data_IF_917517830482
#
_entry.id   IF_917517830482
#
_cell.length_a   1.000
_cell.length_b   1.000
_cell.length_c   1.000
_cell.angle_alpha   90.00
_cell.angle_beta   90.00
_cell.angle_gamma   90.00
#
_symmetry.space_group_name_H-M   'P 1'
#
loop_
_entity.id
_entity.type
_entity.pdbx_description
1 polymer ?
#
# COMPACT_ATOMS: atom_id res chain seq x y z
N UNK A 1 16.93 -39.07 -16.33
CA UNK A 1 16.55 -39.30 -14.96
C UNK A 1 15.59 -38.88 -14.28
N UNK A 2 14.04 -39.56 -13.82
CA UNK A 2 13.55 -38.21 -13.37
C UNK A 2 13.59 -37.94 -12.03
N UNK A 3 13.64 -37.42 -11.07
CA UNK A 3 14.18 -37.70 -9.60
C UNK A 3 12.66 -38.00 -8.87
N UNK A 4 13.40 -38.77 -8.08
CA UNK A 4 12.39 -39.67 -7.12
C UNK A 4 11.35 -38.63 -6.11
N UNK A 5 10.45 -39.30 -5.78
CA UNK A 5 9.59 -38.49 -4.94
C UNK A 5 9.75 -37.49 -3.89
N UNK A 6 10.44 -38.46 -3.20
CA UNK A 6 11.40 -37.58 -1.86
C UNK A 6 12.11 -36.15 -2.40
N UNK A 7 13.14 -37.03 -2.98
CA UNK A 7 14.24 -35.64 -3.63
C UNK A 7 13.35 -34.53 -4.20
N UNK A 8 12.51 -34.48 -4.92
CA UNK A 8 11.68 -33.29 -5.32
C UNK A 8 10.76 -32.80 -4.21
N UNK A 9 10.54 -33.17 -3.32
CA UNK A 9 10.25 -32.36 -1.79
C UNK A 9 11.09 -31.98 -1.28
N UNK A 10 12.63 -32.57 -1.24
CA UNK A 10 14.22 -31.94 -0.55
C UNK A 10 14.26 -30.89 -1.44
N UNK A 11 13.98 -30.68 -2.56
CA UNK A 11 14.08 -29.74 -3.79
C UNK A 11 13.54 -28.57 -3.05
N UNK A 12 12.28 -28.78 -3.72
CA UNK A 12 10.99 -27.83 -3.14
C UNK A 12 11.51 -27.09 -2.00
N UNK A 13 11.52 -28.05 -0.80
CA UNK A 13 12.07 -27.33 0.49
C UNK A 13 13.29 -26.76 0.78
N UNK A 14 14.29 -26.90 -0.32
CA UNK A 14 15.33 -26.02 -0.22
C UNK A 14 14.97 -24.95 -0.96
N UNK A 15 14.84 -24.45 -2.17
CA UNK A 15 14.65 -23.65 -2.60
C UNK A 15 13.13 -22.60 -2.22
N UNK A 16 12.23 -23.49 -1.08
CA UNK A 16 11.33 -22.67 -0.28
C UNK A 16 12.62 -22.07 0.57
N UNK A 17 13.30 -22.64 1.29
CA UNK A 17 13.66 -21.79 2.28
C UNK A 17 15.13 -20.75 1.61
N UNK A 18 15.24 -20.98 0.89
CA UNK A 18 16.34 -19.90 0.31
C UNK A 18 15.35 -18.97 -0.64
N UNK A 19 14.37 -19.08 -0.94
CA UNK A 19 13.24 -18.10 -1.32
C UNK A 19 13.05 -17.15 -0.07
N UNK A 20 12.67 -17.67 1.22
CA UNK A 20 12.01 -17.33 2.42
C UNK A 20 13.78 -16.42 2.78
N UNK A 21 14.79 -16.78 2.30
CA UNK A 21 15.95 -16.05 2.65
C UNK A 21 16.44 -14.95 2.36
N UNK A 22 15.44 -15.00 0.94
CA UNK A 22 15.70 -13.99 -0.30
C UNK A 22 15.20 -12.62 -0.41
N UNK A 23 13.72 -12.68 0.41
CA UNK A 23 12.89 -12.31 0.05
C UNK A 23 12.93 -10.60 0.95
N UNK A 24 12.43 -9.94 0.27
CA UNK A 24 13.27 -8.26 1.09
C UNK A 24 11.41 -7.69 1.24
N UNK A 25 12.06 -6.68 1.95
CA UNK A 25 10.84 -5.51 1.99
C UNK A 25 10.63 -5.17 0.68
N UNK A 26 9.00 -4.76 0.45
CA UNK A 26 8.56 -4.91 -0.86
C UNK A 26 8.24 -3.52 -0.86
N UNK A 27 8.96 -2.97 -1.59
CA UNK A 27 9.23 -1.24 -2.27
C UNK A 27 7.81 -0.49 -2.66
N UNK A 28 6.78 -1.56 -3.22
CA UNK A 28 5.80 -1.29 -3.52
C UNK A 28 4.67 -0.89 -2.66
N UNK A 29 5.10 -0.49 -1.19
CA UNK A 29 4.50 -0.05 -0.16
C UNK A 29 4.98 1.32 0.21
N UNK A 30 5.51 1.73 -0.72
CA UNK A 30 6.16 3.49 -0.95
C UNK A 30 5.22 4.00 -2.22
N UNK A 31 4.79 3.53 -2.59
CA UNK A 31 3.76 3.89 -3.73
C UNK A 31 2.34 3.85 -2.82
N UNK A 32 2.26 2.44 -2.14
CA UNK A 32 1.09 2.79 -1.21
C UNK A 32 1.16 3.97 -0.36
N UNK A 33 2.20 4.15 0.39
CA UNK A 33 2.29 5.38 1.24
C UNK A 33 1.76 7.03 0.66
N UNK A 34 2.50 6.86 -0.52
CA UNK A 34 2.38 8.19 -2.03
C UNK A 34 0.39 7.90 -1.96
N UNK A 35 0.02 6.32 -2.46
CA UNK A 35 -1.72 7.23 -2.54
C UNK A 35 -2.28 7.21 -0.91
N UNK A 36 -2.06 7.17 -0.01
CA UNK A 36 -2.40 7.62 1.25
C UNK A 36 -2.04 9.10 1.67
N UNK A 37 -1.48 9.81 0.75
CA UNK A 37 -1.34 11.05 1.05
C UNK A 37 -2.19 11.84 0.43
N UNK A 38 -2.64 10.97 -0.77
CA UNK A 38 -4.14 11.48 -2.04
C UNK A 38 -5.48 12.17 -1.05
N UNK A 39 -5.44 11.10 0.20
CA UNK A 39 -6.76 11.52 1.12
C UNK A 39 -6.50 12.74 1.63
N UNK A 40 -5.95 13.03 2.83
CA UNK A 40 -5.40 14.59 3.41
C UNK A 40 -5.09 15.52 2.67
N UNK A 41 -4.78 15.34 1.31
CA UNK A 41 -4.38 16.46 0.47
C UNK A 41 -6.20 16.88 -0.18
N UNK A 42 -6.82 15.41 -0.32
CA UNK A 42 -8.12 16.06 -1.32
C UNK A 42 -9.26 16.57 0.14
N UNK A 43 -9.05 16.20 1.44
CA UNK A 43 -10.13 16.90 2.60
C UNK A 43 -9.29 18.33 2.60
N UNK A 44 -7.98 18.72 2.50
CA UNK A 44 -7.51 19.57 2.72
C UNK A 44 -8.43 20.85 2.13
N UNK A 45 -8.36 20.29 0.81
CA UNK A 45 -8.70 21.62 -0.45
C UNK A 45 -9.88 21.24 -0.49
N UNK A 46 -11.06 20.28 0.23
CA UNK A 46 -12.40 20.72 0.38
C UNK A 46 -12.66 21.49 1.35
N UNK A 47 -12.12 21.78 2.51
CA UNK A 47 -12.14 21.78 3.71
C UNK A 47 -11.47 23.73 3.59
N UNK A 48 -10.29 23.77 2.80
CA UNK A 48 -10.18 25.46 2.74
C UNK A 48 -10.57 26.20 1.40
N UNK A 49 -11.39 25.13 1.06
CA UNK A 49 -12.42 25.94 -0.11
C UNK A 49 -11.95 27.64 -0.37
N UNK A 50 -10.50 27.47 -0.85
CA UNK A 50 -10.23 28.62 -1.49
C UNK A 50 -10.52 29.11 -2.75
N UNK A 51 -9.89 30.10 -3.53
CA UNK A 51 -10.32 30.36 -4.83
C UNK A 51 -9.32 29.40 -6.11
N UNK A 52 -8.91 28.34 -5.65
CA UNK A 52 -8.38 27.47 -6.32
C UNK A 52 -9.45 27.13 -7.35
N UNK A 53 -9.36 26.94 -9.01
CA UNK A 53 -10.52 27.04 -9.52
C UNK A 53 -10.47 24.77 -8.85
N UNK A 54 -11.52 24.22 -9.23
CA UNK A 54 -11.86 23.00 -9.14
C UNK A 54 -10.81 21.88 -10.07
N UNK A 55 -10.72 22.31 -11.23
CA UNK A 55 -9.90 21.67 -12.12
C UNK A 55 -8.39 21.18 -11.31
N UNK A 56 -7.79 22.50 -11.04
CA UNK A 56 -6.61 22.50 -10.46
C UNK A 56 -6.68 20.98 -9.51
N UNK A 57 -7.59 21.50 -8.41
CA UNK A 57 -7.21 20.82 -7.52
C UNK A 57 -7.25 18.83 -7.82
N UNK A 58 -8.57 18.93 -8.66
CA UNK A 58 -8.76 17.35 -9.49
C UNK A 58 -7.15 17.06 -10.30
N UNK A 59 -6.99 17.86 -11.17
CA UNK A 59 -5.49 17.70 -11.56
C UNK A 59 -4.45 17.45 -10.99
N UNK A 60 -4.10 18.30 -9.52
CA UNK A 60 -3.42 17.57 -8.66
C UNK A 60 -3.32 15.87 -8.06
N UNK A 61 -4.67 16.32 -7.70
CA UNK A 61 -5.22 14.78 -7.02
C UNK A 61 -4.94 13.48 -8.00
N UNK A 62 -5.18 14.01 -9.47
CA UNK A 62 -4.91 12.98 -10.34
C UNK A 62 -3.38 12.48 -10.71
N UNK A 63 -3.08 13.56 -10.79
CA UNK A 63 -0.79 13.47 -10.96
C UNK A 63 -1.06 12.46 -9.83
N UNK A 64 -1.18 12.74 -8.31
CA UNK A 64 -0.63 11.91 -7.53
C UNK A 64 -1.05 10.69 -7.57
N UNK A 65 -2.08 10.45 -8.29
CA UNK A 65 -3.11 9.04 -7.96
C UNK A 65 -2.07 8.36 -9.58
N UNK A 66 -2.31 9.03 -10.06
CA UNK A 66 -1.11 8.14 -11.42
C UNK A 66 0.41 7.85 -10.92
N UNK A 67 0.88 9.04 -10.06
CA UNK A 67 2.02 8.73 -9.56
C UNK A 67 2.13 7.39 -8.53
N UNK A 68 1.16 7.42 -8.15
CA UNK A 68 1.26 6.45 -6.46
C UNK A 68 1.02 4.71 -7.16
N UNK A 69 0.00 4.83 -8.32
CA UNK A 69 0.18 3.38 -9.12
C UNK A 69 0.74 3.21 -10.19
N UNK A 70 1.93 4.31 -10.32
CA UNK A 70 3.14 3.77 -11.27
C UNK A 70 4.10 3.90 -10.37
N UNK A 71 4.38 3.96 -9.36
CA UNK A 71 5.12 4.11 -8.15
C UNK A 71 4.88 2.75 -7.77
N UNK A 72 3.95 2.32 -7.35
CA UNK A 72 3.30 0.94 -6.54
C UNK A 72 3.63 -0.55 -7.36
N UNK A 73 3.44 0.04 -8.93
CA UNK A 73 3.63 -1.06 -9.94
C UNK A 73 5.34 -1.17 -10.72
N UNK A 74 5.83 -0.05 -10.87
CA UNK A 74 7.24 -0.13 -11.23
C UNK A 74 8.16 -0.48 -9.82
N UNK A 75 8.04 -0.55 -8.66
CA UNK A 75 8.55 -1.03 -7.64
C UNK A 75 8.13 -2.03 -6.97
N UNK A 76 6.96 -2.58 -7.50
CA UNK A 76 6.63 -3.95 -7.39
C UNK A 76 7.27 -5.07 -8.39
N UNK A 77 7.47 -4.38 -9.72
CA UNK A 77 8.25 -5.09 -10.35
C UNK A 77 9.57 -5.21 -9.74
N UNK A 78 10.35 -4.48 -9.26
CA UNK A 78 11.74 -4.06 -8.69
C UNK A 78 12.03 -4.92 -7.56
N UNK A 79 11.11 -5.37 -6.87
CA UNK A 79 11.18 -5.72 -5.36
C UNK A 79 11.30 -7.68 -5.29
N UNK A 80 11.48 -7.78 -6.78
CA UNK A 80 11.36 -9.50 -6.66
C UNK A 80 13.15 -10.20 -5.78
N UNK A 81 12.86 -11.59 -5.02
CA UNK A 81 11.71 -11.69 -4.87
C UNK A 81 11.01 -11.65 -3.73
N UNK A 82 9.46 -11.56 -4.03
CA UNK A 82 8.38 -11.24 -3.26
C UNK A 82 7.96 -11.80 -2.18
N UNK A 83 7.72 -11.68 -0.46
CA UNK A 83 7.22 -12.33 0.50
C UNK A 83 6.43 -12.98 -0.42
N UNK A 84 6.26 -14.26 1.06
CA UNK A 84 4.74 -15.06 0.58
C UNK A 84 3.61 -14.58 1.29
N UNK A 85 2.66 -14.67 0.42
CA UNK A 85 1.34 -14.09 0.72
C UNK A 85 1.46 -12.09 1.00
N UNK A 86 2.14 -11.69 0.24
CA UNK A 86 2.48 -10.04 -0.16
C UNK A 86 0.99 -9.80 -0.83
N UNK A 87 0.94 -10.53 -2.08
CA UNK A 87 -0.20 -10.04 -2.83
C UNK A 87 -1.37 -9.66 -1.68
N UNK A 88 -1.96 -10.96 -1.16
CA UNK A 88 -2.83 -11.05 -0.06
C UNK A 88 -3.37 -9.57 0.54
N UNK A 89 -2.12 -9.10 1.51
CA UNK A 89 -1.40 -7.88 2.43
C UNK A 89 -1.52 -6.47 1.50
N UNK A 90 -1.04 -6.96 0.36
CA UNK A 90 -1.14 -5.32 -0.80
C UNK A 90 -2.72 -5.54 -0.97
N UNK A 91 -3.69 -6.19 -1.44
CA UNK A 91 -4.96 -6.31 -1.87
C UNK A 91 -5.88 -5.97 -1.00
N UNK A 92 -5.58 -6.24 0.74
CA UNK A 92 -6.69 -5.79 1.57
C UNK A 92 -6.19 -4.30 1.99
N UNK A 93 -4.67 -3.96 1.97
CA UNK A 93 -4.78 -2.24 2.17
C UNK A 93 -5.28 -1.78 1.43
N UNK A 94 -5.38 -2.23 -0.39
CA UNK A 94 -5.35 -1.48 -1.06
C UNK A 94 -7.33 -1.46 -1.29
N UNK A 95 -8.11 -2.45 -0.66
CA UNK A 95 -9.51 -2.30 -0.60
C UNK A 95 -9.95 -1.62 0.53
N UNK A 96 -9.13 -1.05 1.85
CA UNK A 96 -9.01 -0.47 2.94
C UNK A 96 -8.74 1.03 2.52
N UNK A 97 -7.59 1.07 2.21
CA UNK A 97 -7.32 2.47 0.62
C UNK A 97 -8.85 2.73 0.27
N UNK A 98 -9.13 1.96 -0.55
CA UNK A 98 -10.40 2.49 -1.07
C UNK A 98 -11.47 3.03 -0.88
N UNK A 99 -11.59 1.94 -0.15
CA UNK A 99 -12.98 2.21 0.98
C UNK A 99 -13.12 3.85 1.69
N UNK A 100 -11.26 4.23 2.25
CA UNK A 100 -11.59 4.94 3.03
C UNK A 100 -11.83 6.48 1.74
N UNK A 101 -11.34 6.25 0.50
CA UNK A 101 -11.02 7.17 -0.69
C UNK A 101 -12.62 7.15 -0.83
N UNK A 102 -13.18 6.53 -1.21
CA UNK A 102 -14.98 6.34 -1.41
C UNK A 102 -15.90 6.75 -0.34
N UNK A 103 -15.40 7.08 0.94
CA UNK A 103 -15.89 7.95 2.13
C UNK A 103 -15.53 9.24 2.16
N UNK A 104 -14.42 9.55 1.21
CA UNK A 104 -14.09 11.20 1.45
C UNK A 104 -14.83 11.86 0.36
N UNK A 105 -14.70 11.01 -1.32
CA UNK A 105 -15.70 11.85 -1.92
C UNK A 105 -16.72 11.67 -2.27
N UNK A 106 -17.26 10.61 -1.49
CA UNK A 106 -19.45 10.80 -1.83
C UNK A 106 -19.59 10.61 -0.09
N UNK A 107 -18.67 10.71 1.04
CA UNK A 107 -19.53 11.15 2.28
C UNK A 107 -19.78 12.41 2.03
N UNK A 108 -20.34 12.63 3.75
CA UNK A 108 -20.33 13.80 4.27
C UNK A 108 -19.61 15.26 4.14
N UNK A 109 -19.74 16.69 4.07
CA UNK A 109 -18.78 17.78 3.66
C UNK A 109 -17.69 17.43 5.44
N UNK A 110 -16.56 18.09 4.57
CA UNK A 110 -16.04 18.49 5.77
C UNK A 110 -16.02 19.98 6.40
N UNK A 111 -16.79 20.33 7.55
CA UNK A 111 -17.54 21.57 8.10
C UNK A 111 -15.95 22.04 9.09
N UNK A 112 -15.90 20.71 9.89
CA UNK A 112 -14.92 21.13 11.02
C UNK A 112 -13.52 20.82 11.30
N UNK A 113 -12.37 21.44 11.66
CA UNK A 113 -11.53 20.83 11.95
C UNK A 113 -11.11 19.57 12.56
N UNK A 114 -11.98 19.16 13.66
CA UNK A 114 -12.23 17.99 14.31
C UNK A 114 -11.84 16.59 12.97
N UNK A 115 -13.40 16.79 12.25
CA UNK A 115 -13.29 15.98 10.99
C UNK A 115 -12.31 16.05 10.08
N UNK A 116 -11.53 17.47 10.06
CA UNK A 116 -10.21 17.11 8.95
C UNK A 116 -9.16 16.15 9.38
N UNK A 117 -9.08 16.70 10.93
CA UNK A 117 -8.14 15.64 11.78
C UNK A 117 -8.54 14.39 11.50
N UNK A 118 -9.32 14.12 12.05
CA UNK A 118 -9.57 12.33 12.35
C UNK A 118 -9.98 11.70 10.92
N UNK A 119 -10.22 12.08 9.77
CA UNK A 119 -10.22 11.61 8.23
C UNK A 119 -8.86 11.32 8.42
N UNK A 120 -8.08 12.44 8.07
CA UNK A 120 -6.63 12.35 7.84
C UNK A 120 -5.79 11.30 8.84
N UNK A 121 -6.15 11.27 9.96
CA UNK A 121 -5.38 10.30 11.09
C UNK A 121 -5.68 8.73 10.01
N UNK A 122 -6.73 8.64 10.04
CA UNK A 122 -7.13 6.96 9.06
C UNK A 122 -6.38 6.95 8.05
N UNK A 123 -5.52 7.74 7.18
CA UNK A 123 -4.92 7.77 5.98
C UNK A 123 -3.42 7.48 6.92
N UNK A 124 -3.22 8.36 7.92
CA UNK A 124 -2.00 8.32 8.15
C UNK A 124 -1.64 6.79 9.16
N UNK A 125 -2.67 6.11 9.53
CA UNK A 125 -2.97 5.01 9.76
C UNK A 125 -2.45 3.60 9.30
N UNK A 126 -3.66 3.85 7.81
CA UNK A 126 -3.34 2.75 6.39
C UNK A 126 -1.90 3.20 5.92
N UNK A 127 -1.24 4.26 5.99
CA UNK A 127 -0.14 4.25 5.67
C UNK A 127 1.53 3.88 6.10
N UNK A 128 0.85 3.27 7.52
CA UNK A 128 1.81 2.90 8.43
C UNK A 128 1.85 1.45 8.86
N UNK A 129 0.41 1.23 9.07
CA UNK A 129 -0.03 -0.29 9.00
C UNK A 129 0.37 -1.20 8.08
N UNK A 130 0.51 -1.28 6.99
CA UNK A 130 1.01 -1.86 5.85
C UNK A 130 2.00 -1.99 5.75
N UNK A 131 3.28 -1.20 5.91
CA UNK A 131 4.43 -1.28 5.81
C UNK A 131 4.72 -1.98 7.26
N UNK A 132 4.43 -1.73 8.29
CA UNK A 132 4.38 -2.13 9.19
C UNK A 132 3.87 -4.13 9.39
N UNK A 133 3.15 -4.20 9.02
CA UNK A 133 2.51 -5.79 8.73
C UNK A 133 3.47 -6.70 7.85
N UNK A 134 4.01 -6.05 7.44
CA UNK A 134 5.07 -6.53 6.31
C UNK A 134 6.57 -6.85 6.68
N UNK A 135 6.77 -5.69 7.61
CA UNK A 135 8.16 -5.62 8.21
C UNK A 135 7.84 -6.93 9.27
N UNK A 136 6.55 -6.96 10.14
CA UNK A 136 6.36 -7.96 11.57
C UNK A 136 6.33 -9.60 10.59
N UNK A 137 5.88 -9.35 9.58
CA UNK A 137 5.77 -10.79 8.56
C UNK A 137 7.13 -11.21 8.35
N UNK A 138 7.88 -10.40 7.64
CA UNK A 138 9.02 -10.79 7.30
C UNK A 138 10.45 -10.78 8.63
N UNK A 139 10.15 -10.37 9.91
CA UNK A 139 10.93 -10.43 11.12
C UNK A 139 10.31 -12.22 11.19
N UNK A 140 9.21 -12.62 11.16
CA UNK A 140 8.72 -13.89 11.62
C UNK A 140 9.01 -15.08 11.12
N UNK A 141 9.26 -14.65 9.51
CA UNK A 141 9.56 -15.55 8.26
C UNK A 141 11.25 -15.87 8.73
N UNK A 142 12.18 -15.12 8.59
CA UNK A 142 13.40 -14.84 9.50
C UNK A 142 13.86 -16.05 10.13
N UNK A 143 13.01 -15.66 11.63
CA UNK A 143 12.90 -16.40 12.57
C UNK A 143 12.65 -17.97 12.99
N UNK A 144 11.73 -18.16 12.08
CA UNK A 144 10.90 -19.61 11.64
C UNK A 144 12.05 -20.54 10.92
#
# INVERSE_FOLDING_TARGET
MNPSPDEAREMIARADALSRNAARFPLSWVGYTMLCAIGPLYLLSTYLSGPTPPAVIWAVIGAWLIAGVLFSVGFGMLSRPTPKGFGTRWAVMIALWSAAWVFSVAGPDITTSTQLVAQSLIYLALAATGPLWELITLHNQRTK
#
